data_IF_368960276513
#
_entry.id   IF_368960276513
#
_cell.length_a   1.000
_cell.length_b   1.000
_cell.length_c   1.000
_cell.angle_alpha   90.00
_cell.angle_beta   90.00
_cell.angle_gamma   90.00
#
_symmetry.space_group_name_H-M   'P 1'
#
loop_
_entity.id
_entity.type
_entity.pdbx_description
1 polymer ?
#
# COMPACT_ATOMS: atom_id res chain seq x y z
N UNK A 1 -2.84 31.50 10.20
CA UNK A 1 -1.81 31.27 8.95
C UNK A 1 -0.95 30.92 9.48
N UNK A 2 -0.79 29.54 9.47
CA UNK A 2 0.33 28.78 10.25
C UNK A 2 1.18 28.88 9.08
N UNK A 3 2.63 28.87 9.88
CA UNK A 3 3.86 28.69 10.07
C UNK A 3 4.59 27.59 8.58
N UNK A 4 4.27 27.63 7.47
CA UNK A 4 4.82 27.02 6.08
C UNK A 4 5.05 28.04 5.07
N UNK A 5 4.45 29.04 4.99
CA UNK A 5 4.41 29.83 3.66
C UNK A 5 5.84 29.84 3.16
N UNK A 6 7.29 29.61 3.83
CA UNK A 6 8.60 29.57 3.54
C UNK A 6 9.47 28.51 3.96
N UNK A 7 8.74 27.68 4.59
CA UNK A 7 9.49 26.20 4.85
C UNK A 7 9.60 25.27 3.20
N UNK A 8 10.73 24.84 3.00
CA UNK A 8 11.11 24.03 2.34
C UNK A 8 10.33 22.75 2.11
N UNK A 9 10.52 21.83 0.91
CA UNK A 9 8.90 20.81 0.91
C UNK A 9 10.47 19.59 1.74
N UNK A 10 11.55 19.44 1.85
CA UNK A 10 12.31 18.47 3.09
C UNK A 10 12.21 18.89 4.48
N UNK A 11 11.80 19.58 4.76
CA UNK A 11 11.29 20.35 6.44
C UNK A 11 9.90 19.86 6.11
N UNK A 12 9.62 19.88 5.46
CA UNK A 12 8.00 19.66 5.89
C UNK A 12 7.85 18.08 5.62
N UNK A 13 8.45 17.02 5.01
CA UNK A 13 8.47 15.76 4.91
C UNK A 13 9.06 15.63 6.77
N UNK A 14 10.22 16.27 6.61
CA UNK A 14 10.96 16.06 7.87
C UNK A 14 10.38 15.89 8.96
N UNK A 15 8.76 16.91 9.24
CA UNK A 15 7.99 16.98 10.29
C UNK A 15 6.44 16.67 10.39
N UNK A 16 6.66 15.27 9.09
CA UNK A 16 5.57 14.03 9.10
C UNK A 16 6.51 13.08 10.75
N UNK A 17 7.47 13.01 11.13
CA UNK A 17 7.71 12.40 12.19
C UNK A 17 7.17 12.84 13.38
N UNK A 18 6.80 14.54 13.39
CA UNK A 18 6.61 15.24 14.29
C UNK A 18 5.07 15.61 14.55
N UNK A 19 4.50 14.53 15.91
CA UNK A 19 3.07 13.94 16.21
C UNK A 19 1.99 15.77 16.23
N UNK A 20 3.40 16.99 16.93
CA UNK A 20 2.20 18.09 16.56
C UNK A 20 2.36 18.94 15.31
N UNK A 21 3.16 18.59 14.35
CA UNK A 21 3.36 18.87 13.29
C UNK A 21 2.63 18.33 12.03
N UNK A 22 3.07 17.09 12.12
CA UNK A 22 2.64 15.99 10.95
C UNK A 22 1.56 16.65 9.76
N UNK A 23 -0.33 16.62 11.28
CA UNK A 23 -1.22 16.58 10.13
C UNK A 23 -1.28 17.99 9.32
N UNK A 24 -0.15 18.89 9.72
CA UNK A 24 -0.22 20.34 9.07
C UNK A 24 0.04 20.43 8.34
N UNK A 25 1.64 19.67 7.91
CA UNK A 25 2.37 19.38 7.27
C UNK A 25 2.25 18.51 6.41
N UNK A 26 1.50 17.52 6.49
CA UNK A 26 0.82 16.51 5.46
C UNK A 26 0.03 16.95 4.39
N UNK A 27 -1.09 18.00 4.97
CA UNK A 27 -1.70 18.53 4.36
C UNK A 27 -1.29 19.44 3.08
N UNK A 28 -0.07 20.58 3.61
CA UNK A 28 0.46 21.10 3.00
C UNK A 28 1.29 20.88 2.07
N UNK A 29 2.04 19.75 2.07
CA UNK A 29 2.66 18.71 1.30
C UNK A 29 1.74 18.33 -0.29
N UNK A 30 0.28 17.98 0.46
CA UNK A 30 -0.66 17.18 -0.15
C UNK A 30 -0.97 18.81 -1.55
N UNK A 31 -1.58 19.81 -0.85
CA UNK A 31 -1.68 21.44 -1.57
C UNK A 31 -0.25 21.81 -2.30
N UNK A 32 0.71 21.14 -2.23
CA UNK A 32 1.89 21.51 -3.14
C UNK A 32 2.39 20.73 -4.36
N UNK A 33 1.29 19.39 -4.34
CA UNK A 33 1.00 18.48 -4.77
C UNK A 33 2.69 18.10 -5.91
N UNK A 34 2.83 18.23 -7.03
CA UNK A 34 4.13 17.62 -8.04
C UNK A 34 5.12 18.84 -7.60
N UNK A 35 5.55 19.79 -6.99
CA UNK A 35 5.89 20.45 -6.39
C UNK A 35 6.98 20.00 -5.28
N UNK A 36 6.19 19.10 -4.63
CA UNK A 36 6.63 18.40 -3.43
C UNK A 36 6.91 17.00 -3.70
N UNK A 37 6.63 16.45 -4.77
CA UNK A 37 7.39 14.34 -4.99
C UNK A 37 8.84 14.58 -5.03
N UNK A 38 9.29 15.07 -5.36
CA UNK A 38 10.92 14.87 -4.98
C UNK A 38 10.82 14.76 -4.02
N UNK A 39 11.05 15.68 -2.81
CA UNK A 39 11.22 15.67 -1.74
C UNK A 39 10.19 14.37 -0.51
N UNK A 40 9.09 14.30 -1.03
CA UNK A 40 8.31 13.40 -0.45
C UNK A 40 9.06 12.09 -1.07
N UNK A 41 9.31 11.33 -2.42
CA UNK A 41 10.41 10.22 -3.20
C UNK A 41 11.51 10.01 -1.92
N UNK A 42 12.31 11.30 -1.60
CA UNK A 42 13.55 11.18 -1.17
C UNK A 42 13.23 10.35 0.30
N UNK A 43 11.91 11.37 0.88
CA UNK A 43 11.33 11.23 2.35
C UNK A 43 11.21 9.68 2.35
N UNK A 44 11.10 8.93 1.40
CA UNK A 44 11.21 7.15 2.06
C UNK A 44 12.33 6.81 2.09
N UNK A 45 13.57 7.12 2.22
CA UNK A 45 14.92 6.99 3.21
C UNK A 45 15.34 7.58 4.65
N UNK A 46 14.10 8.18 4.78
CA UNK A 46 14.43 8.64 6.02
C UNK A 46 14.16 7.82 7.25
N UNK A 47 15.38 8.25 8.03
CA UNK A 47 15.56 7.37 9.27
C UNK A 47 14.48 7.38 10.13
N UNK A 48 13.51 8.09 10.38
CA UNK A 48 12.53 8.15 10.96
C UNK A 48 11.01 7.51 10.09
N UNK A 49 10.48 5.84 10.75
CA UNK A 49 9.65 5.33 10.31
C UNK A 49 8.30 5.95 9.85
N UNK A 50 7.55 7.02 11.04
CA UNK A 50 6.84 8.06 10.81
C UNK A 50 7.05 9.11 9.67
N UNK A 51 7.96 9.54 9.25
CA UNK A 51 8.26 9.88 7.85
C UNK A 51 8.27 9.11 6.76
N UNK A 52 8.61 7.98 6.82
CA UNK A 52 8.43 6.83 5.46
C UNK A 52 6.89 6.38 5.63
N UNK A 53 6.68 6.26 6.80
CA UNK A 53 4.83 6.44 6.13
C UNK A 53 3.92 7.25 5.76
N UNK A 54 4.72 8.40 6.11
CA UNK A 54 3.25 9.65 5.93
C UNK A 54 3.79 9.93 4.46
N UNK A 55 5.32 9.48 3.67
CA UNK A 55 5.63 9.51 2.84
C UNK A 55 5.06 8.78 1.64
N UNK A 56 4.48 7.51 1.93
CA UNK A 56 4.21 5.99 1.48
C UNK A 56 2.25 6.81 1.01
N UNK A 57 2.17 7.05 2.35
CA UNK A 57 0.90 7.68 1.96
C UNK A 57 0.58 9.12 0.89
N UNK A 58 1.23 9.95 0.96
CA UNK A 58 0.96 10.86 0.59
C UNK A 58 1.34 10.52 -1.24
N UNK A 59 2.22 9.43 -1.27
CA UNK A 59 2.77 9.09 -2.88
C UNK A 59 1.39 8.30 -3.37
N UNK A 60 0.70 8.00 -2.39
CA UNK A 60 -0.87 7.26 -2.53
C UNK A 60 -2.15 8.11 -2.99
N UNK A 61 -2.05 9.05 -2.58
CA UNK A 61 -2.66 10.65 -2.48
C UNK A 61 -2.54 10.84 -3.74
N UNK A 62 -1.25 11.27 -4.38
CA UNK A 62 -0.90 11.85 -5.15
C UNK A 62 -0.87 11.36 -6.45
N UNK A 63 -1.21 9.83 -6.48
CA UNK A 63 -0.99 8.98 -7.56
C UNK A 63 0.24 9.00 -8.57
N UNK A 64 1.15 9.07 -7.71
CA UNK A 64 2.26 8.95 -8.21
C UNK A 64 2.74 7.81 -8.66
N UNK A 65 2.93 7.53 -10.05
CA UNK A 65 3.10 6.27 -10.66
C UNK A 65 4.21 6.24 -10.90
N UNK A 66 5.51 6.76 -11.38
CA UNK A 66 6.83 7.39 -11.12
C UNK A 66 7.83 6.49 -9.69
N UNK A 67 6.61 6.54 -8.32
CA UNK A 67 7.20 5.94 -7.28
C UNK A 67 6.82 4.39 -7.12
N UNK A 68 6.42 3.63 -7.59
CA UNK A 68 6.13 2.49 -8.10
C UNK A 68 6.88 1.66 -7.26
N UNK A 69 8.06 1.79 -7.92
CA UNK A 69 9.54 0.94 -7.51
C UNK A 69 9.84 1.32 -5.97
N UNK A 70 9.81 2.43 -5.56
CA UNK A 70 10.12 2.77 -4.31
C UNK A 70 8.96 2.19 -3.45
N UNK A 71 7.87 2.16 -3.67
CA UNK A 71 6.48 2.19 -2.96
C UNK A 71 6.64 0.02 -2.82
N UNK A 72 7.22 -0.82 -3.76
CA UNK A 72 7.34 -1.54 -3.40
C UNK A 72 8.74 -2.28 -2.24
N UNK A 73 9.63 -1.52 -2.70
CA UNK A 73 10.46 -1.35 -1.69
C UNK A 73 9.68 -1.23 -0.11
N UNK A 74 9.21 0.10 0.43
CA UNK A 74 8.82 -0.10 1.07
C UNK A 74 7.83 -1.42 2.31
N UNK A 75 7.24 -2.09 0.92
CA UNK A 75 6.81 -3.40 1.31
C UNK A 75 7.78 -3.98 2.28
N UNK A 76 8.31 -3.94 1.90
CA UNK A 76 9.92 -4.86 3.04
C UNK A 76 10.78 -4.10 4.41
N UNK A 77 9.83 -2.82 4.32
CA UNK A 77 10.47 -1.94 5.86
C UNK A 77 10.50 -2.51 7.08
N UNK A 78 11.22 -2.77 8.03
CA UNK A 78 11.38 -3.16 8.81
C UNK A 78 10.22 -2.52 9.76
N UNK A 79 9.84 -1.24 9.42
CA UNK A 79 8.69 -0.93 10.72
C UNK A 79 6.92 -1.53 9.77
N UNK A 80 6.36 -2.16 10.55
CA UNK A 80 4.92 -2.57 10.02
C UNK A 80 4.22 -1.21 9.28
N UNK A 81 4.42 -0.41 10.08
CA UNK A 81 3.23 0.74 9.80
C UNK A 81 3.60 1.16 8.36
N UNK A 82 4.98 1.31 7.65
CA UNK A 82 5.40 1.71 6.89
C UNK A 82 4.91 0.64 5.81
N UNK A 83 5.08 -1.04 6.01
CA UNK A 83 4.87 -1.78 5.52
C UNK A 83 3.42 -2.02 4.87
N UNK A 84 2.32 -1.54 6.24
CA UNK A 84 1.21 -1.84 5.93
C UNK A 84 0.65 -0.25 4.86
N UNK A 85 1.15 0.80 4.91
CA UNK A 85 1.06 2.21 4.25
C UNK A 85 1.57 1.93 2.68
N UNK A 86 3.04 1.41 2.64
CA UNK A 86 3.14 0.54 1.18
C UNK A 86 2.16 -0.38 0.53
N UNK A 87 2.06 -1.35 1.09
CA UNK A 87 0.66 -2.41 0.49
C UNK A 87 -0.92 -1.62 0.20
N UNK A 88 -0.99 -0.65 1.00
CA UNK A 88 -2.25 0.08 0.72
C UNK A 88 -2.05 0.53 -0.23
N UNK A 89 -0.73 1.35 -0.63
CA UNK A 89 -0.41 2.24 -1.86
C UNK A 89 -0.57 1.34 -3.34
N UNK A 90 -0.03 0.12 -3.01
CA UNK A 90 0.22 -0.82 -3.90
C UNK A 90 -1.62 -1.58 -4.23
N UNK A 91 -1.61 -1.49 -3.50
CA UNK A 91 -3.55 -2.22 -3.54
C UNK A 91 -4.39 -1.14 -3.74
N UNK A 92 -4.04 0.23 -3.88
CA UNK A 92 -4.83 1.22 -4.01
C UNK A 92 -5.74 1.11 -5.98
N UNK A 93 -7.11 0.28 -6.02
CA UNK A 93 -7.63 0.73 -7.15
C UNK A 93 -7.78 1.78 -7.49
N UNK A 94 -8.52 3.13 -7.55
CA UNK A 94 -8.62 3.91 -7.23
C UNK A 94 -8.03 4.74 -8.30
N UNK A 95 -7.13 4.77 -8.52
CA UNK A 95 -5.85 5.51 -8.95
C UNK A 95 -5.04 5.12 -10.48
N UNK A 96 -5.54 3.92 -10.56
CA UNK A 96 -4.85 3.55 -11.72
C UNK A 96 -5.88 2.93 -12.68
N UNK A 97 -6.06 3.98 -13.86
CA UNK A 97 -7.08 3.99 -14.94
C UNK A 97 -6.56 1.91 -15.27
N UNK A 98 -7.17 1.29 -16.60
CA UNK A 98 -6.96 -0.39 -16.98
C UNK A 98 -5.51 -0.12 -17.38
N UNK A 99 -5.11 0.55 -17.71
CA UNK A 99 -3.36 0.94 -18.13
C UNK A 99 -2.00 0.82 -17.07
N UNK A 100 -2.54 0.91 -15.63
CA UNK A 100 -1.61 1.39 -14.74
C UNK A 100 -1.74 0.89 -13.63
N UNK A 101 -2.07 -0.49 -13.35
CA UNK A 101 -1.78 -1.63 -12.46
C UNK A 101 -0.44 -2.07 -12.64
N UNK A 102 0.43 -2.17 -11.38
CA UNK A 102 1.80 -2.32 -11.86
C UNK A 102 1.51 -3.88 -12.24
N UNK A 103 2.68 -4.24 -12.93
CA UNK A 103 2.54 -5.90 -13.68
C UNK A 103 2.68 -6.99 -12.70
N UNK A 104 1.71 -7.71 -12.95
CA UNK A 104 1.16 -8.72 -11.41
C UNK A 104 2.87 -9.28 -10.71
N UNK A 105 3.79 -9.46 -12.10
CA UNK A 105 5.21 -9.72 -12.27
C UNK A 105 6.17 -8.77 -10.62
N UNK A 106 5.31 -8.06 -10.28
CA UNK A 106 6.59 -7.14 -9.31
C UNK A 106 5.85 -6.83 -7.87
N UNK A 107 4.30 -7.22 -7.87
CA UNK A 107 3.81 -6.98 -6.69
C UNK A 107 3.12 -8.23 -6.14
N UNK A 108 3.20 -9.34 -6.81
CA UNK A 108 2.27 -10.32 -6.49
C UNK A 108 3.58 -11.06 -5.36
N UNK A 109 4.52 -11.13 -6.39
CA UNK A 109 5.67 -11.98 -5.17
C UNK A 109 5.94 -11.39 -3.73
N UNK A 110 5.80 -9.83 -3.58
CA UNK A 110 5.80 -9.44 -2.44
C UNK A 110 4.67 -9.86 -1.47
N UNK A 111 3.70 -9.63 -1.82
CA UNK A 111 2.00 -9.95 -1.63
C UNK A 111 2.20 -11.48 -0.95
N UNK A 112 2.76 -12.29 -2.29
CA UNK A 112 2.74 -13.77 -1.20
C UNK A 112 3.63 -14.06 -0.46
N UNK A 113 4.70 -13.39 0.06
CA UNK A 113 5.73 -13.78 1.05
C UNK A 113 5.27 -12.82 2.36
N UNK A 114 4.95 -11.83 2.29
CA UNK A 114 4.02 -11.10 3.47
C UNK A 114 2.89 -11.69 3.67
N UNK A 115 2.12 -12.36 2.81
CA UNK A 115 0.78 -13.23 3.16
C UNK A 115 0.95 -14.32 3.61
N UNK A 116 2.53 -15.01 3.23
CA UNK A 116 2.57 -16.21 4.49
C UNK A 116 3.14 -16.00 5.32
N UNK A 117 4.41 -15.03 5.84
CA UNK A 117 4.61 -14.74 6.61
C UNK A 117 5.08 -13.36 7.37
N UNK A 118 4.20 -12.58 7.11
CA UNK A 118 4.72 -11.57 8.12
C UNK A 118 4.10 -10.98 8.99
N UNK A 119 5.11 -11.40 10.56
CA UNK A 119 5.02 -11.20 11.89
C UNK A 119 3.11 -10.57 12.43
N UNK A 120 3.26 -9.32 11.15
CA UNK A 120 2.19 -8.35 11.98
C UNK A 120 0.96 -8.53 10.78
N UNK A 121 -0.62 -9.01 11.92
CA UNK A 121 -1.39 -9.70 10.65
C UNK A 121 -1.89 -8.04 10.45
N UNK A 122 -2.15 -6.93 10.59
CA UNK A 122 -2.69 -5.97 9.61
C UNK A 122 -1.86 -5.72 8.60
N UNK A 123 -0.46 -6.16 8.45
CA UNK A 123 0.20 -6.63 7.13
C UNK A 123 -0.23 -7.50 6.27
N UNK A 124 -0.31 -8.47 7.19
CA UNK A 124 -1.16 -9.94 6.32
C UNK A 124 -2.42 -9.50 5.67
N UNK A 125 -3.37 -9.02 6.41
CA UNK A 125 -4.32 -8.25 5.90
C UNK A 125 -4.27 -6.86 4.69
N UNK A 126 -3.39 -6.59 4.41
CA UNK A 126 -2.91 -5.27 3.48
C UNK A 126 -2.65 -6.31 2.07
N UNK A 127 -1.52 -7.71 2.64
CA UNK A 127 -1.58 -8.07 1.54
C UNK A 127 -2.32 -9.51 0.79
N UNK A 128 -3.49 -9.68 1.66
CA UNK A 128 -4.77 -10.25 1.22
C UNK A 128 -5.49 -9.14 0.08
N UNK A 129 -5.23 -7.84 0.47
CA UNK A 129 -6.12 -6.93 -0.63
C UNK A 129 -5.14 -6.93 -1.85
N UNK A 130 -3.71 -7.12 -1.54
CA UNK A 130 -2.91 -6.70 -3.07
C UNK A 130 -2.79 -8.22 -3.43
N UNK A 131 -3.03 -9.51 -3.06
CA UNK A 131 -2.75 -10.62 -3.88
C UNK A 131 -4.39 -10.91 -4.52
N UNK A 132 -5.39 -10.68 -3.30
CA UNK A 132 -6.88 -10.99 -4.20
C UNK A 132 -7.07 -9.83 -5.46
N UNK A 133 -6.34 -8.86 -5.73
CA UNK A 133 -6.11 -8.85 -7.34
C UNK A 133 -6.20 -9.56 -8.25
N UNK A 134 -5.55 -10.52 -8.08
CA UNK A 134 -4.79 -11.12 -9.25
C UNK A 134 -5.18 -13.03 -8.69
N UNK A 135 -6.63 -13.04 -8.10
CA UNK A 135 -7.31 -14.38 -7.70
C UNK A 135 -7.79 -15.05 -8.74
N UNK A 136 -8.31 -14.45 -10.11
CA UNK A 136 -8.71 -14.79 -11.19
C UNK A 136 -7.79 -15.16 -12.34
N UNK A 137 -6.71 -14.45 -12.49
CA UNK A 137 -5.39 -14.46 -13.08
C UNK A 137 -4.33 -15.19 -13.07
N UNK A 138 -4.04 -15.38 -11.71
CA UNK A 138 -3.11 -16.39 -11.32
C UNK A 138 -3.09 -17.40 -9.58
N UNK A 139 -2.72 -18.66 -10.43
CA UNK A 139 -2.86 -19.59 -9.42
C UNK A 139 -2.29 -19.63 -7.97
N UNK A 140 -1.53 -19.08 -8.04
CA UNK A 140 -0.49 -19.12 -6.59
C UNK A 140 -1.37 -17.50 -5.66
N UNK A 141 -1.85 -16.52 -6.42
CA UNK A 141 -2.47 -15.66 -5.53
C UNK A 141 -3.88 -16.69 -5.15
N UNK A 142 -4.93 -17.88 -5.90
CA UNK A 142 -5.64 -18.14 -5.27
C UNK A 142 -5.00 -19.50 -4.69
N UNK A 143 -4.27 -19.92 -4.34
CA UNK A 143 -4.03 -20.65 -3.59
C UNK A 143 -3.40 -20.91 -2.25
N UNK A 144 -2.59 -19.12 -2.40
CA UNK A 144 -2.38 -18.34 -0.78
C UNK A 144 -3.01 -17.94 -0.52
N UNK A 145 -4.40 -17.55 -0.77
CA UNK A 145 -5.51 -17.13 -0.55
C UNK A 145 -6.52 -18.06 0.46
N UNK A 146 -6.68 -19.38 -0.39
CA UNK A 146 -7.03 -20.48 0.52
C UNK A 146 -6.41 -20.82 1.63
N UNK A 147 -5.38 -20.70 1.31
CA UNK A 147 -4.15 -21.33 2.48
C UNK A 147 -4.37 -19.87 3.91
N UNK A 148 -4.53 -18.91 3.50
CA UNK A 148 -4.75 -17.83 4.83
C UNK A 148 -6.56 -18.19 5.31
N UNK A 149 -7.17 -18.16 4.51
CA UNK A 149 -8.15 -17.88 5.05
C UNK A 149 -8.76 -19.31 5.87
N UNK A 150 -7.70 -20.58 5.31
CA UNK A 150 -8.19 -21.87 6.56
C UNK A 150 -7.36 -22.12 7.76
N UNK A 151 -6.06 -21.22 7.50
CA UNK A 151 -5.04 -21.52 8.78
C UNK A 151 -4.29 -20.27 9.36
N UNK A 152 -4.61 -19.04 8.44
CA UNK A 152 -3.74 -17.55 9.55
C UNK A 152 -4.07 -17.74 10.81
N UNK A 153 -3.45 -17.23 11.70
CA UNK A 153 -2.99 -17.40 13.23
C UNK A 153 -4.22 -16.26 13.30
N UNK A 154 -4.69 -15.20 12.78
CA UNK A 154 -5.22 -14.45 13.13
C UNK A 154 -6.81 -14.70 12.24
N UNK A 155 -7.97 -14.02 12.74
CA UNK A 155 -9.40 -14.47 12.77
C UNK A 155 -9.96 -13.49 12.05
N UNK A 156 -8.84 -12.01 11.61
CA UNK A 156 -9.39 -11.07 10.90
C UNK A 156 -9.05 -11.39 9.66
N UNK A 157 -7.56 -12.11 9.36
CA UNK A 157 -6.80 -12.47 8.04
C UNK A 157 -7.63 -13.47 7.70
N UNK A 158 -7.90 -14.83 8.24
CA UNK A 158 -8.82 -15.74 7.88
C UNK A 158 -10.59 -15.09 7.23
N UNK A 159 -10.94 -14.52 7.74
CA UNK A 159 -12.10 -13.30 7.31
C UNK A 159 -12.10 -12.71 6.00
N UNK A 160 -10.89 -11.92 5.99
CA UNK A 160 -10.17 -11.32 4.37
C UNK A 160 -10.33 -11.80 3.52
N UNK A 161 -9.03 -12.83 3.56
CA UNK A 161 -8.58 -13.65 2.74
C UNK A 161 -10.24 -14.93 2.17
N UNK A 162 -11.21 -14.62 3.01
CA UNK A 162 -12.65 -15.43 2.88
C UNK A 162 -13.61 -14.77 1.51
N UNK A 163 -12.76 -13.11 2.03
CA UNK A 163 -14.14 -12.73 0.79
C UNK A 163 -13.73 -12.62 -0.77
N UNK A 164 -12.08 -13.39 -0.90
CA UNK A 164 -11.14 -13.30 -2.05
C UNK A 164 -11.32 -14.58 -2.38
N UNK A 165 -11.56 -15.55 -1.62
CA UNK A 165 -12.28 -16.94 -2.12
C UNK A 165 -13.36 -17.32 -2.96
N UNK A 166 -13.57 -18.36 -3.54
CA UNK A 166 -14.22 -19.36 -4.43
C UNK A 166 -15.61 -18.90 -3.41
N UNK A 167 -16.75 -18.68 -3.20
CA UNK A 167 -17.87 -18.31 -2.72
C UNK A 167 -17.83 -17.01 -2.21
N UNK A 168 -16.34 -16.51 -1.77
CA UNK A 168 -17.08 -15.18 -1.04
C UNK A 168 -17.23 -13.74 -2.10
N UNK A 169 -17.45 -12.51 -1.30
CA UNK A 169 -18.85 -11.66 -1.60
C UNK A 169 -17.63 -11.11 -2.52
N UNK A 170 -16.28 -10.84 -2.45
CA UNK A 170 -15.53 -9.78 -3.09
C UNK A 170 -14.94 -10.97 -4.08
N UNK A 171 -14.64 -11.93 -4.44
CA UNK A 171 -14.57 -12.87 -5.46
C UNK A 171 -15.76 -13.00 -6.73
N UNK A 172 -16.90 -13.27 -6.28
CA UNK A 172 -17.98 -13.50 -6.68
C UNK A 172 -17.96 -11.89 -7.61
N UNK A 173 -18.14 -11.14 -6.88
CA UNK A 173 -18.12 -9.65 -7.71
C UNK A 173 -17.16 -9.40 -8.71
N UNK A 174 -15.98 -9.30 -8.38
CA UNK A 174 -14.98 -9.21 -9.30
C UNK A 174 -14.73 -10.78 -10.37
N UNK A 175 -15.21 -11.56 -10.35
CA UNK A 175 -14.83 -12.24 -11.07
C UNK A 175 -15.40 -12.18 -12.49
N UNK A 176 -14.36 -12.61 -13.85
CA UNK A 176 -14.46 -12.03 -15.22
C UNK A 176 -15.94 -12.48 -15.24
N UNK A 177 -16.19 -11.52 -16.40
CA UNK A 177 -17.87 -11.93 -17.00
C UNK A 177 -17.30 -12.42 -17.77
N UNK A 178 -18.14 -13.59 -18.43
CA UNK A 178 -17.99 -14.68 -19.52
C UNK A 178 -17.92 -13.47 -21.22
N UNK A 179 -16.91 -13.37 -21.71
CA UNK A 179 -17.17 -12.86 -23.10
C UNK A 179 -18.73 -13.98 -24.18
N UNK A 180 -19.39 -12.90 -24.37
CA UNK A 180 -20.56 -13.74 -25.26
C UNK A 180 -20.07 -14.24 -26.49
#
# INVERSE_FOLDING_TARGET
MLGFARTDNEALVSCLGDPQRTVAAYHELLRRHADALDAIRTGLSHADPAVREGCCRLLDHLVDTDSMDLLIAMADDPDARVRIAAFHALACDRCKGDTCAPGADRVLDPGLRHLADDPDPQVRTRAVELVGKFVHTDARALNALQASHAQDPSPAVRKKAGWYTPGGAIHRRTAPRALS
#
